data_IF_140374598842
#
_entry.id   IF_140374598842
#
_cell.length_a   1.000
_cell.length_b   1.000
_cell.length_c   1.000
_cell.angle_alpha   90.00
_cell.angle_beta   90.00
_cell.angle_gamma   90.00
#
_symmetry.space_group_name_H-M   'P 1'
#
loop_
_entity.id
_entity.type
_entity.pdbx_description
1 polymer ?
#
# COMPACT_ATOMS: atom_id res chain seq x y z
N UNK A 1 -13.21 -11.96 12.10
CA UNK A 1 -12.92 -13.34 12.80
C UNK A 1 -11.32 -13.41 13.02
N UNK A 2 -10.51 -13.38 11.98
CA UNK A 2 -9.03 -13.42 12.31
C UNK A 2 -8.28 -12.84 12.96
N UNK A 3 -9.02 -11.03 13.17
CA UNK A 3 -8.98 -9.95 13.54
C UNK A 3 -8.44 -10.22 15.23
N UNK A 4 -9.90 -10.79 15.72
CA UNK A 4 -10.07 -10.73 16.75
C UNK A 4 -9.04 -12.28 17.14
N UNK A 5 -8.57 -12.94 16.97
CA UNK A 5 -8.07 -14.13 16.98
C UNK A 5 -6.69 -13.52 17.61
N UNK A 6 -6.24 -12.69 16.57
CA UNK A 6 -4.96 -12.23 16.92
C UNK A 6 -4.60 -11.43 18.01
N UNK A 7 -5.65 -10.72 18.25
CA UNK A 7 -5.95 -9.62 19.41
C UNK A 7 -5.58 -10.33 20.09
N UNK A 8 -6.49 -11.19 20.77
CA UNK A 8 -6.48 -12.91 22.04
C UNK A 8 -5.22 -13.02 22.00
N UNK A 9 -4.17 -13.74 21.09
CA UNK A 9 -2.67 -14.06 21.29
C UNK A 9 -1.52 -13.08 21.36
N UNK A 10 -1.99 -11.97 21.11
CA UNK A 10 -1.30 -10.85 21.47
C UNK A 10 -1.34 -10.70 22.57
N UNK A 11 -2.76 -11.01 23.51
CA UNK A 11 -2.34 -10.44 25.00
C UNK A 11 -2.39 -11.35 26.00
N UNK A 12 -2.12 -12.70 25.30
CA UNK A 12 -1.70 -13.39 26.28
C UNK A 12 -0.85 -14.86 25.60
N UNK A 13 -0.32 -14.07 24.74
CA UNK A 13 1.23 -15.08 24.12
C UNK A 13 2.29 -14.55 25.09
N UNK A 14 3.40 -15.42 24.23
CA UNK A 14 5.05 -14.96 25.13
C UNK A 14 5.75 -14.01 24.17
N UNK A 15 6.51 -13.63 24.13
CA UNK A 15 7.49 -13.08 23.55
C UNK A 15 7.51 -13.29 21.80
N UNK A 16 7.92 -14.34 22.22
CA UNK A 16 7.96 -15.11 20.41
C UNK A 16 6.72 -14.76 19.89
N UNK A 17 5.51 -15.23 20.30
CA UNK A 17 4.04 -15.34 19.82
C UNK A 17 3.62 -13.79 19.33
N UNK A 18 3.35 -13.06 20.31
CA UNK A 18 3.64 -11.74 20.02
C UNK A 18 4.10 -11.09 18.81
N UNK A 19 5.59 -11.42 18.84
CA UNK A 19 6.39 -11.51 17.44
C UNK A 19 5.72 -11.53 16.34
N UNK A 20 5.69 -12.84 16.08
CA UNK A 20 4.66 -13.51 15.17
C UNK A 20 3.56 -12.92 14.66
N UNK A 21 2.70 -12.55 15.95
CA UNK A 21 1.25 -11.65 15.05
C UNK A 21 1.79 -10.87 15.13
N UNK A 22 2.44 -10.17 15.00
CA UNK A 22 2.70 -8.42 14.68
C UNK A 22 3.30 -8.81 13.02
N UNK A 23 3.71 -9.36 12.96
CA UNK A 23 4.32 -9.58 11.31
C UNK A 23 3.59 -10.38 10.41
N UNK A 24 2.08 -11.22 11.48
CA UNK A 24 1.23 -11.68 10.61
C UNK A 24 0.67 -10.51 10.38
N UNK A 25 0.11 -9.15 11.31
CA UNK A 25 -1.22 -8.62 11.04
C UNK A 25 -0.42 -7.21 10.02
N UNK A 26 0.93 -7.06 10.03
CA UNK A 26 1.16 -6.08 8.84
C UNK A 26 1.31 -7.14 7.40
N UNK A 27 1.68 -8.37 6.93
CA UNK A 27 1.43 -9.16 6.05
C UNK A 27 0.01 -9.62 5.74
N UNK A 28 -0.91 -9.01 6.24
CA UNK A 28 -1.98 -9.04 6.20
C UNK A 28 -3.00 -7.55 6.11
N UNK A 29 -2.42 -6.48 6.25
CA UNK A 29 -2.84 -5.32 6.16
C UNK A 29 -1.33 -4.69 5.21
N UNK A 30 -0.65 -4.96 4.49
CA UNK A 30 0.02 -4.27 3.88
C UNK A 30 -0.33 -3.07 2.92
N UNK A 31 0.34 -2.12 2.94
CA UNK A 31 0.03 -0.61 2.62
C UNK A 31 -1.10 -0.54 2.77
N UNK A 32 -2.51 -1.02 3.40
CA UNK A 32 -3.75 -0.91 4.01
C UNK A 32 -3.77 -0.16 5.35
N UNK A 33 -3.43 1.42 5.84
CA UNK A 33 -3.46 1.42 6.80
C UNK A 33 -5.12 1.74 7.69
N UNK A 34 -5.76 0.92 8.28
CA UNK A 34 -6.23 0.60 8.63
C UNK A 34 -5.95 1.58 10.22
N UNK A 35 -7.18 2.31 11.05
CA UNK A 35 -6.78 3.26 11.87
C UNK A 35 -6.61 2.61 13.43
N UNK A 36 -7.68 1.05 13.19
CA UNK A 36 -7.29 0.04 14.55
C UNK A 36 -6.56 -0.81 14.34
N UNK A 37 -5.65 -1.44 13.90
CA UNK A 37 -4.56 -1.75 12.86
C UNK A 37 -3.02 -0.62 13.57
N UNK A 38 -3.58 0.42 13.06
CA UNK A 38 -2.52 1.57 13.18
C UNK A 38 -2.01 1.41 15.00
N UNK A 39 -3.00 1.59 15.61
CA UNK A 39 -2.98 2.48 17.22
C UNK A 39 -2.99 0.79 17.78
N UNK A 40 -3.57 -0.45 17.85
CA UNK A 40 -2.69 -1.52 18.27
C UNK A 40 -1.55 -1.73 18.36
N UNK A 41 -0.71 -1.63 16.70
CA UNK A 41 1.05 -1.57 16.55
C UNK A 41 1.60 -0.69 17.20
N UNK A 42 1.18 0.39 17.43
CA UNK A 42 1.50 2.12 18.04
C UNK A 42 1.88 1.57 19.91
N UNK A 43 0.72 0.52 20.39
CA UNK A 43 0.77 0.26 21.39
C UNK A 43 2.09 -0.81 21.70
N UNK A 44 2.41 -1.38 20.93
CA UNK A 44 3.69 -2.25 21.53
C UNK A 44 4.56 -1.96 20.80
N UNK A 45 4.87 -0.54 20.12
CA UNK A 45 6.09 0.49 20.15
C UNK A 45 6.50 0.98 21.54
N UNK A 46 5.84 0.76 22.60
CA UNK A 46 6.19 1.31 23.96
C UNK A 46 6.47 -0.10 25.03
N UNK A 47 6.68 -1.37 24.45
CA UNK A 47 6.92 -2.80 25.19
C UNK A 47 8.40 -2.25 25.67
N UNK A 48 8.81 -3.30 26.70
CA UNK A 48 9.96 -3.28 27.11
C UNK A 48 11.16 -4.11 26.10
N UNK A 49 10.82 -5.19 26.48
CA UNK A 49 10.96 -5.96 25.09
C UNK A 49 11.83 -5.52 23.69
N UNK A 50 12.85 -5.29 22.77
CA UNK A 50 14.03 -4.43 22.08
C UNK A 50 12.93 -4.90 21.03
N UNK A 51 13.34 -6.68 20.62
CA UNK A 51 12.69 -7.45 19.52
C UNK A 51 11.15 -7.18 18.99
N UNK A 52 10.68 -7.11 20.51
CA UNK A 52 9.48 -6.61 19.93
C UNK A 52 8.59 -5.34 19.39
N UNK A 53 8.74 -4.48 20.10
CA UNK A 53 9.67 -2.82 19.72
C UNK A 53 9.83 -2.60 18.15
N UNK A 54 11.16 -3.76 17.82
CA UNK A 54 11.89 -3.05 16.54
C UNK A 54 10.85 -3.86 15.64
N UNK A 55 10.01 -5.23 15.90
CA UNK A 55 9.32 -5.56 14.72
C UNK A 55 7.76 -5.09 15.00
N UNK A 56 7.41 -4.38 15.92
CA UNK A 56 5.84 -3.11 15.51
C UNK A 56 6.36 -1.83 14.98
N UNK A 57 7.51 -1.71 15.25
CA UNK A 57 7.97 0.19 14.10
C UNK A 57 7.94 -0.44 12.89
N UNK A 58 8.66 -1.53 12.27
CA UNK A 58 8.56 -1.84 11.32
C UNK A 58 7.66 -2.32 10.68
N UNK A 59 6.41 -2.85 11.67
CA UNK A 59 5.17 -3.53 11.02
C UNK A 59 4.49 -2.15 10.73
N UNK A 60 4.60 -1.22 11.65
CA UNK A 60 3.54 0.31 11.31
C UNK A 60 4.69 1.01 10.21
N UNK A 61 5.56 0.88 9.53
CA UNK A 61 6.08 1.62 8.52
C UNK A 61 5.57 0.51 7.03
N UNK A 62 5.36 -0.66 7.23
CA UNK A 62 4.93 -1.80 6.33
C UNK A 62 3.40 -1.21 6.13
N UNK A 63 2.56 -1.61 6.97
CA UNK A 63 1.19 -1.23 6.48
C UNK A 63 0.81 0.11 6.37
N UNK A 64 1.59 1.04 6.50
CA UNK A 64 1.66 2.67 6.13
C UNK A 64 2.51 3.07 5.33
N UNK A 65 3.19 1.95 4.23
CA UNK A 65 4.16 2.16 3.29
C UNK A 65 3.13 2.58 1.86
N UNK A 66 3.84 4.03 1.35
CA UNK A 66 4.03 4.83 0.67
C UNK A 66 2.11 5.50 0.56
N UNK A 67 1.37 5.48 1.73
CA UNK A 67 0.34 6.16 1.82
C UNK A 67 0.44 7.75 2.55
N UNK A 68 1.78 7.88 2.96
CA UNK A 68 2.12 9.52 3.51
C UNK A 68 1.17 9.70 4.61
N UNK A 69 0.96 9.18 5.57
CA UNK A 69 0.00 9.28 6.60
C UNK A 69 0.23 10.16 7.60
N UNK A 70 -0.78 10.90 7.80
CA UNK A 70 0.15 12.20 8.30
C UNK A 70 0.15 12.08 10.04
N UNK A 71 -0.87 11.31 10.57
CA UNK A 71 -1.01 10.79 11.77
C UNK A 71 0.27 9.73 12.55
N UNK A 72 0.35 8.82 11.45
CA UNK A 72 1.67 8.25 11.48
C UNK A 72 3.01 8.91 11.54
N UNK A 73 3.25 8.98 10.40
CA UNK A 73 4.57 10.21 10.67
C UNK A 73 4.52 11.08 11.82
N UNK A 74 3.64 12.04 12.67
CA UNK A 74 3.64 12.22 14.33
C UNK A 74 4.20 11.32 15.06
N UNK A 75 3.34 10.00 14.91
CA UNK A 75 3.58 8.74 15.77
C UNK A 75 5.22 8.32 16.17
N UNK A 76 5.52 8.20 14.86
CA UNK A 76 7.26 7.77 14.54
C UNK A 76 7.93 9.04 14.83
N UNK A 77 7.85 10.13 14.52
CA UNK A 77 8.43 11.21 14.77
C UNK A 77 8.55 11.75 16.52
N UNK A 78 7.77 10.99 17.09
CA UNK A 78 7.06 11.14 18.55
C UNK A 78 8.32 9.91 18.94
N UNK A 79 8.29 9.09 18.39
CA UNK A 79 9.25 7.50 18.82
C UNK A 79 10.96 7.68 18.62
N UNK A 80 10.81 8.83 17.42
CA UNK A 80 11.96 9.23 17.50
C UNK A 80 12.69 10.07 18.31
N UNK A 81 11.97 11.03 18.89
CA UNK A 81 12.81 11.79 19.83
C UNK A 81 12.96 10.72 21.57
N UNK A 82 12.23 10.35 21.73
CA UNK A 82 11.98 8.97 23.00
C UNK A 82 13.12 8.24 22.54
N UNK A 83 13.31 7.42 21.79
CA UNK A 83 14.54 6.69 21.47
C UNK A 83 15.81 7.26 21.37
N UNK A 84 16.31 8.43 21.23
CA UNK A 84 17.71 8.81 20.97
C UNK A 84 18.86 7.99 21.32
N UNK A 85 18.95 7.15 22.31
CA UNK A 85 19.87 5.99 23.24
C UNK A 85 19.97 5.31 22.32
N UNK A 86 19.08 4.52 21.54
CA UNK A 86 18.85 3.33 21.19
C UNK A 86 19.41 3.30 19.36
N UNK A 87 20.36 2.98 19.26
CA UNK A 87 20.52 2.86 17.98
C UNK A 87 19.93 2.25 16.91
N UNK A 88 19.31 0.97 17.57
CA UNK A 88 18.80 -0.20 17.01
C UNK A 88 17.33 0.60 16.78
N UNK A 89 16.96 1.06 17.39
CA UNK A 89 15.54 1.56 17.55
C UNK A 89 15.32 2.56 16.05
N UNK A 90 16.23 3.66 16.65
CA UNK A 90 16.61 4.01 15.77
C UNK A 90 16.65 4.00 14.36
N UNK A 91 16.85 2.88 13.83
CA UNK A 91 17.39 2.48 12.69
C UNK A 91 16.01 2.35 12.33
N UNK A 92 15.52 1.08 12.90
CA UNK A 92 13.95 0.70 12.37
C UNK A 92 13.26 1.80 12.28
N UNK A 93 13.17 2.73 12.99
CA UNK A 93 12.20 4.31 12.64
C UNK A 93 12.24 4.43 11.43
N UNK A 94 13.41 4.93 11.53
CA UNK A 94 13.90 5.87 10.01
C UNK A 94 13.72 4.89 8.88
N UNK A 95 13.69 3.20 8.47
CA UNK A 95 13.33 2.21 7.93
C UNK A 95 11.93 2.52 7.79
N UNK A 96 11.38 2.79 8.98
CA UNK A 96 9.53 3.02 8.56
C UNK A 96 9.27 4.30 8.28
N UNK A 97 9.91 5.23 8.90
CA UNK A 97 9.86 6.49 7.85
C UNK A 97 9.86 6.59 6.81
N UNK A 98 11.07 5.89 6.07
CA UNK A 98 11.34 5.61 4.84
C UNK A 98 10.16 5.28 3.80
N UNK A 99 9.32 4.10 4.49
CA UNK A 99 8.49 3.39 3.70
C UNK A 99 7.40 4.23 3.59
N UNK A 100 6.87 4.93 4.83
CA UNK A 100 5.88 5.21 4.90
C UNK A 100 5.97 6.93 3.47
N UNK A 101 7.19 7.54 3.53
CA UNK A 101 7.36 8.07 2.82
C UNK A 101 8.17 8.45 1.16
N UNK A 102 7.44 6.35 0.61
CA UNK A 102 7.87 6.07 -0.24
C UNK A 102 7.65 6.36 -1.80
N UNK A 103 8.43 7.39 -2.67
CA UNK A 103 8.16 7.96 -3.69
C UNK A 103 6.86 9.16 -2.90
N UNK A 104 6.92 9.49 -2.14
CA UNK A 104 6.61 10.80 -1.51
C UNK A 104 5.09 10.36 -1.73
N UNK A 105 4.34 9.10 -1.33
CA UNK A 105 3.11 8.65 -1.54
C UNK A 105 2.77 8.19 -2.60
N UNK A 106 3.68 7.79 -3.83
CA UNK A 106 3.03 7.89 -4.96
C UNK A 106 3.17 6.30 -5.64
N UNK A 107 3.94 5.44 -4.64
CA UNK A 107 4.42 4.27 -4.38
C UNK A 107 3.00 3.33 -3.66
N UNK A 108 3.47 1.94 -4.00
CA UNK A 108 2.55 0.93 -3.07
C UNK A 108 3.45 -0.05 -3.03
N UNK A 109 3.47 -0.98 -1.52
CA UNK A 109 3.96 -2.46 -1.77
C UNK A 109 2.95 -3.68 -1.12
N UNK A 110 1.55 -3.12 -1.56
CA UNK A 110 0.74 -3.72 -1.50
C UNK A 110 0.89 -5.21 -3.16
N UNK A 111 0.77 -6.46 -2.50
CA UNK A 111 0.72 -7.80 -3.42
C UNK A 111 -0.23 -7.90 -4.50
N UNK A 112 -0.99 -7.27 -3.91
CA UNK A 112 -2.63 -7.56 -4.51
C UNK A 112 -3.17 -6.39 -5.78
N UNK A 113 -3.10 -6.66 -6.77
CA UNK A 113 -3.51 -5.81 -7.78
C UNK A 113 -5.15 -5.17 -7.64
N UNK A 114 -5.27 -4.37 -7.58
CA UNK A 114 -6.69 -3.78 -6.63
C UNK A 114 -8.26 -3.93 -7.40
N UNK A 115 -7.74 -3.59 -8.96
CA UNK A 115 -9.00 -4.16 -10.23
C UNK A 115 -9.14 -5.56 -10.08
N UNK A 116 -8.03 -6.83 -10.55
CA UNK A 116 -8.24 -8.20 -10.65
C UNK A 116 -8.14 -9.02 -9.47
N UNK A 117 -7.95 -8.26 -8.44
CA UNK A 117 -7.55 -9.10 -6.73
C UNK A 117 -6.71 -10.44 -7.20
N UNK A 118 -5.70 -10.07 -7.97
CA UNK A 118 -4.58 -11.05 -8.73
C UNK A 118 -3.91 -10.70 -7.46
N UNK A 119 -2.93 -11.76 -7.15
CA UNK A 119 -1.85 -12.14 -5.92
C UNK A 119 -0.79 -12.33 -7.25
N UNK A 120 0.39 -10.50 -6.71
CA UNK A 120 1.51 -11.12 -7.80
C UNK A 120 2.68 -12.29 -7.23
N UNK A 121 3.22 -13.05 -7.71
CA UNK A 121 4.17 -13.74 -7.19
C UNK A 121 5.18 -13.27 -6.62
N UNK A 122 5.89 -13.03 -7.41
CA UNK A 122 6.82 -12.18 -6.93
C UNK A 122 6.86 -10.62 -6.36
N UNK A 123 5.83 -10.18 -6.12
CA UNK A 123 5.96 -9.02 -4.90
C UNK A 123 5.60 -9.69 -3.60
N UNK A 124 4.74 -11.03 -3.35
CA UNK A 124 4.80 -11.46 -2.13
C UNK A 124 5.34 -11.89 -2.17
N UNK A 125 6.93 -13.00 -2.91
CA UNK A 125 7.83 -13.09 -2.79
C UNK A 125 9.14 -12.12 -2.22
N UNK A 126 9.02 -11.08 -2.55
CA UNK A 126 9.82 -10.39 -1.93
C UNK A 126 9.58 -10.26 -0.60
N UNK A 127 8.31 -9.38 0.02
CA UNK A 127 7.77 -9.40 1.10
C UNK A 127 7.95 -10.52 1.67
N UNK A 128 7.80 -11.36 1.44
CA UNK A 128 8.13 -12.93 2.04
C UNK A 128 9.60 -13.09 3.08
N UNK A 129 10.06 -12.72 2.16
CA UNK A 129 11.84 -13.00 2.51
C UNK A 129 11.91 -12.20 3.63
N UNK A 130 12.11 -10.66 3.65
CA UNK A 130 11.91 -9.77 4.67
C UNK A 130 11.07 -10.20 6.06
N UNK A 131 9.83 -10.50 5.98
CA UNK A 131 8.87 -10.95 7.40
C UNK A 131 9.43 -11.77 7.73
N UNK A 132 10.16 -12.95 7.07
CA UNK A 132 10.42 -14.31 7.67
C UNK A 132 11.75 -13.92 8.66
N UNK A 133 13.06 -13.34 8.31
CA UNK A 133 13.99 -12.44 8.78
C UNK A 133 14.20 -11.71 9.77
N UNK A 134 12.83 -11.09 9.92
CA UNK A 134 11.69 -10.26 10.94
C UNK A 134 11.58 -11.05 12.14
N UNK A 135 10.98 -12.41 11.89
CA UNK A 135 10.64 -13.18 12.70
C UNK A 135 11.27 -13.91 13.35
N UNK A 136 12.81 -14.42 12.64
CA UNK A 136 13.78 -15.18 12.84
C UNK A 136 14.59 -14.12 14.16
N UNK A 137 15.37 -13.45 13.90
CA UNK A 137 15.99 -12.10 14.77
C UNK A 137 16.28 -10.77 13.82
N UNK A 138 15.63 -9.89 14.51
CA UNK A 138 15.62 -8.50 14.01
C UNK A 138 16.82 -7.49 14.00
N UNK A 139 17.37 -8.14 15.18
CA UNK A 139 18.48 -7.13 15.87
C UNK A 139 20.08 -7.72 15.23
N UNK A 140 20.04 -8.97 14.85
CA UNK A 140 21.41 -9.48 14.55
C UNK A 140 21.28 -9.60 13.34
N UNK A 141 20.47 -10.23 12.79
CA UNK A 141 20.02 -10.57 11.06
C UNK A 141 19.94 -9.27 10.29
N UNK A 142 19.32 -8.41 10.54
CA UNK A 142 18.49 -7.20 10.08
C UNK A 142 19.13 -5.75 9.92
N UNK A 143 19.56 -5.69 11.14
CA UNK A 143 20.40 -4.58 11.82
C UNK A 143 21.83 -4.88 11.75
N UNK A 144 22.49 -5.65 12.04
CA UNK A 144 23.69 -5.91 12.49
C UNK A 144 24.75 -6.16 10.75
N UNK A 145 23.99 -7.49 11.06
CA UNK A 145 24.81 -8.33 9.70
C UNK A 145 24.14 -8.09 8.55
N UNK A 146 22.95 -8.14 7.69
CA UNK A 146 22.74 -8.23 6.42
C UNK A 146 21.43 -7.43 6.17
N UNK A 147 21.90 -5.77 6.20
CA UNK A 147 21.31 -4.74 5.77
C UNK A 147 20.59 -4.63 4.37
N UNK A 148 21.06 -5.80 3.57
CA UNK A 148 21.08 -5.85 2.16
C UNK A 148 19.34 -6.55 1.94
N UNK A 149 19.37 -7.20 3.00
CA UNK A 149 17.78 -8.17 3.24
C UNK A 149 16.61 -7.17 2.61
N UNK A 150 16.84 -5.69 3.09
CA UNK A 150 15.69 -4.35 2.38
C UNK A 150 15.61 -4.26 1.63
N UNK A 151 16.97 -4.22 0.33
CA UNK A 151 16.83 -4.12 -0.91
C UNK A 151 15.77 -4.63 -1.59
N UNK A 152 15.25 -6.29 -0.59
CA UNK A 152 14.43 -7.00 -1.78
C UNK A 152 12.65 -6.36 -1.88
N UNK A 153 12.80 -4.85 -1.04
CA UNK A 153 11.23 -4.27 -1.24
C UNK A 153 11.37 -3.90 -2.23
N UNK A 154 12.44 -3.68 -3.32
CA UNK A 154 12.50 -3.20 -4.59
C UNK A 154 11.70 -4.07 -5.69
N UNK A 155 11.56 -5.51 -5.32
CA UNK A 155 10.46 -6.16 -5.98
C UNK A 155 9.30 -6.00 -5.90
N UNK A 156 8.88 -5.23 -4.58
CA UNK A 156 7.45 -5.40 -4.52
C UNK A 156 6.82 -3.89 -4.87
N UNK A 157 7.42 -2.92 -5.01
CA UNK A 157 7.12 -1.42 -5.40
C UNK A 157 6.58 -1.00 -6.44
N UNK A 158 5.27 -0.97 -6.41
CA UNK A 158 4.39 -0.49 -7.65
C UNK A 158 3.91 1.01 -7.69
N UNK A 159 3.85 1.74 -8.59
CA UNK A 159 3.53 2.69 -8.73
C UNK A 159 1.79 3.07 -8.70
N UNK A 160 1.14 4.21 -7.83
CA UNK A 160 -0.24 4.24 -7.31
C UNK A 160 -0.94 5.37 -8.18
N UNK A 161 -0.14 6.15 -9.08
CA UNK A 161 -0.22 6.68 -10.20
C UNK A 161 -0.94 6.39 -11.04
N UNK A 162 -2.37 7.44 -12.05
CA UNK A 162 -2.43 7.41 -13.20
C UNK A 162 -2.26 8.54 -14.11
N UNK A 163 -1.57 7.93 -15.15
CA UNK A 163 -1.17 8.98 -16.20
C UNK A 163 -1.69 8.85 -17.32
N UNK A 164 -2.40 8.95 -18.26
CA UNK A 164 -2.43 9.06 -19.33
C UNK A 164 -1.90 9.66 -20.61
N UNK A 165 -1.28 8.74 -21.62
CA UNK A 165 -0.29 9.26 -23.22
C UNK A 165 -0.70 8.67 -24.20
N UNK A 166 -0.24 9.65 -25.29
CA UNK A 166 -1.05 9.06 -26.48
C UNK A 166 -0.13 8.09 -27.09
N UNK A 167 -0.55 7.43 -28.15
CA UNK A 167 0.39 6.70 -29.34
C UNK A 167 1.68 7.18 -29.15
N UNK A 168 2.30 8.73 -29.72
CA UNK A 168 3.10 9.25 -29.70
C UNK A 168 4.00 9.51 -28.07
N UNK A 169 3.26 8.99 -27.24
CA UNK A 169 4.28 8.81 -26.06
C UNK A 169 4.00 10.77 -25.49
N UNK A 170 2.98 11.08 -25.65
CA UNK A 170 2.84 12.65 -25.44
C UNK A 170 1.55 12.25 -24.37
N UNK A 171 2.09 13.39 -22.78
CA UNK A 171 0.51 13.22 -21.97
C UNK A 171 -0.34 13.69 -22.36
N UNK A 172 -1.43 13.10 -21.87
CA UNK A 172 -2.92 13.64 -22.39
C UNK A 172 -3.45 13.77 -21.17
N UNK A 173 -4.25 14.83 -20.77
CA UNK A 173 -4.94 15.10 -19.64
C UNK A 173 -6.56 14.68 -20.19
N UNK A 174 -6.75 13.76 -19.52
CA UNK A 174 -8.38 12.87 -19.66
C UNK A 174 -8.92 13.10 -18.49
N UNK A 175 -10.34 13.61 -18.14
CA UNK A 175 -11.26 13.01 -17.37
C UNK A 175 -11.80 11.81 -17.12
N UNK A 176 -11.46 11.69 -15.46
CA UNK A 176 -11.46 10.29 -14.92
C UNK A 176 -12.10 10.33 -13.76
N UNK A 177 -13.52 9.77 -13.12
CA UNK A 177 -13.94 9.47 -12.22
C UNK A 177 -13.01 8.73 -11.01
N UNK A 178 -12.38 9.08 -9.87
CA UNK A 178 -12.29 8.36 -9.12
C UNK A 178 -13.18 8.09 -7.38
N UNK A 179 -13.14 6.52 -7.18
CA UNK A 179 -14.18 6.73 -6.32
C UNK A 179 -13.94 4.92 -5.19
N UNK A 180 -14.61 4.91 -4.66
CA UNK A 180 -13.91 3.19 -4.16
C UNK A 180 -15.08 2.19 -5.09
N UNK A 181 -14.18 1.43 -5.31
CA UNK A 181 -14.34 0.11 -6.60
C UNK A 181 -15.85 -0.59 -6.02
N UNK A 182 -16.89 -0.91 -6.93
CA UNK A 182 -18.23 -1.14 -6.54
C UNK A 182 -18.18 -2.51 -7.69
N UNK A 183 -19.13 -3.55 -6.99
CA UNK A 183 -19.32 -4.39 -7.94
C UNK A 183 -19.91 -4.33 -9.43
N UNK A 184 -19.80 -4.74 -10.04
CA UNK A 184 -20.58 -4.11 -11.64
C UNK A 184 -22.13 -5.37 -11.18
N UNK A 185 -21.41 -6.80 -11.18
CA UNK A 185 -22.39 -7.53 -10.97
C UNK A 185 -23.64 -7.48 -10.65
N UNK A 186 -24.92 -7.32 -11.36
CA UNK A 186 -26.19 -7.48 -10.74
C UNK A 186 -26.54 -5.77 -10.90
N UNK A 187 -26.25 -4.86 -11.25
CA UNK A 187 -26.44 -3.13 -11.08
C UNK A 187 -27.42 -2.80 -12.42
N UNK A 188 -28.36 -2.54 -12.57
CA UNK A 188 -29.52 -2.47 -13.36
C UNK A 188 -28.82 -1.36 -14.44
N UNK A 189 -28.45 -1.59 -15.63
CA UNK A 189 -27.93 -0.81 -16.51
C UNK A 189 -27.51 -1.12 -17.49
N UNK A 190 -27.36 -0.43 -19.11
CA UNK A 190 -26.51 -0.86 -19.95
C UNK A 190 -25.19 -0.54 -19.78
N UNK A 191 -24.85 -0.25 -19.28
CA UNK A 191 -23.24 0.11 -18.58
C UNK A 191 -22.99 0.41 -17.25
N UNK A 192 -22.60 -0.61 -16.51
CA UNK A 192 -22.96 -0.57 -14.80
C UNK A 192 -21.67 0.60 -15.10
N UNK A 193 -21.72 1.39 -13.90
CA UNK A 193 -20.79 1.71 -13.42
C UNK A 193 -19.87 1.19 -12.02
N UNK A 194 -18.55 1.27 -12.58
CA UNK A 194 -18.11 0.56 -11.88
C UNK A 194 -17.11 1.14 -10.71
N UNK A 195 -16.89 2.24 -10.11
CA UNK A 195 -16.95 3.40 -9.64
C UNK A 195 -17.92 4.05 -8.77
N UNK A 196 -17.97 4.38 -7.60
CA UNK A 196 -19.49 4.97 -6.60
C UNK A 196 -18.75 6.78 -7.20
N UNK A 197 -20.43 7.02 -7.67
CA UNK A 197 -20.54 8.47 -7.93
C UNK A 197 -20.47 9.71 -7.06
N UNK A 198 -20.18 9.10 -6.00
CA UNK A 198 -19.82 10.31 -5.11
C UNK A 198 -18.57 11.39 -4.83
N UNK A 199 -17.65 10.85 -5.27
CA UNK A 199 -15.95 11.52 -5.70
C UNK A 199 -15.99 11.62 -6.97
N UNK A 200 -15.57 12.96 -7.12
CA UNK A 200 -15.72 13.92 -8.18
C UNK A 200 -14.96 13.76 -9.59
N UNK A 201 -15.73 14.54 -10.53
CA UNK A 201 -14.32 14.44 -11.98
C UNK A 201 -12.82 14.84 -11.51
N UNK A 202 -11.68 14.12 -11.68
CA UNK A 202 -10.79 14.82 -12.14
C UNK A 202 -10.33 14.64 -13.57
N UNK A 203 -8.59 15.46 -13.92
CA UNK A 203 -8.31 15.44 -14.74
C UNK A 203 -6.62 14.71 -14.35
N UNK A 204 -6.53 13.65 -15.35
CA UNK A 204 -5.01 13.38 -14.93
C UNK A 204 -3.99 14.08 -15.27
N UNK A 205 -2.96 13.91 -14.71
CA UNK A 205 -2.65 12.83 -13.75
C UNK A 205 -3.04 12.61 -12.22
N UNK A 206 -3.61 11.76 -11.74
CA UNK A 206 -4.12 11.35 -10.51
C UNK A 206 -3.35 10.61 -9.78
N UNK A 207 -3.54 10.86 -8.32
CA UNK A 207 -3.11 9.80 -7.80
C UNK A 207 -4.59 8.72 -7.28
N UNK A 208 -4.51 7.71 -7.33
CA UNK A 208 -5.38 6.14 -7.12
C UNK A 208 -5.19 6.29 -5.33
N UNK A 209 -5.73 6.51 -4.47
CA UNK A 209 -5.76 5.87 -3.09
C UNK A 209 -6.46 3.86 -3.30
N UNK A 210 -5.82 3.71 -2.02
CA UNK A 210 -6.32 2.20 -1.89
C UNK A 210 -7.66 1.96 -1.93
N UNK A 211 -8.10 0.94 -2.61
CA UNK A 211 -9.26 0.63 -2.91
C UNK A 211 -10.29 1.70 -3.84
N UNK A 212 -9.83 2.44 -4.15
CA UNK A 212 -10.00 3.55 -5.10
C UNK A 212 -10.05 2.88 -6.33
N UNK A 213 -10.55 3.47 -7.47
CA UNK A 213 -10.29 3.17 -9.02
C UNK A 213 -10.60 4.17 -9.91
N UNK A 214 -10.55 4.10 -10.91
CA UNK A 214 -10.38 5.29 -12.13
C UNK A 214 -11.33 4.73 -13.19
N UNK A 215 -12.26 5.23 -12.93
CA UNK A 215 -13.27 5.01 -14.50
C UNK A 215 -12.92 6.28 -15.20
N UNK A 216 -13.25 5.99 -16.86
CA UNK A 216 -13.34 7.03 -17.78
C UNK A 216 -14.72 7.85 -18.12
N UNK A 217 -14.89 8.94 -18.08
CA UNK A 217 -15.75 10.01 -18.31
C UNK A 217 -16.21 10.31 -19.37
N UNK A 218 -15.27 10.11 -20.31
CA UNK A 218 -15.29 10.10 -21.64
C UNK A 218 -14.82 8.99 -23.13
N UNK A 219 -15.46 8.01 -22.89
CA UNK A 219 -15.07 6.82 -23.67
C UNK A 219 -15.52 7.03 -25.73
N UNK A 220 -15.85 8.19 -25.66
CA UNK A 220 -16.35 8.52 -27.01
C UNK A 220 -15.06 8.99 -27.83
N UNK A 221 -14.20 9.80 -26.99
CA UNK A 221 -13.10 10.22 -28.08
C UNK A 221 -12.03 9.40 -27.77
N UNK A 222 -11.59 8.62 -26.55
CA UNK A 222 -10.35 8.05 -26.24
C UNK A 222 -10.56 6.96 -25.88
N UNK A 223 -9.95 6.13 -26.38
CA UNK A 223 -10.07 4.32 -25.61
C UNK A 223 -9.44 4.46 -25.15
N UNK A 224 -9.01 3.75 -23.83
CA UNK A 224 -7.31 2.97 -22.89
C UNK A 224 -7.31 1.42 -23.77
N UNK A 225 -6.10 1.10 -23.95
CA UNK A 225 -5.50 -0.53 -24.44
C UNK A 225 -5.51 -1.55 -23.31
N UNK A 226 -5.81 -0.77 -22.35
CA UNK A 226 -5.84 -1.85 -21.46
C UNK A 226 -6.90 -1.35 -20.55
N UNK A 227 -7.81 -2.51 -20.14
CA UNK A 227 -8.72 -2.51 -19.13
C UNK A 227 -8.81 -2.17 -17.58
N UNK A 228 -7.65 -1.56 -17.15
CA UNK A 228 -6.81 -1.39 -15.89
C UNK A 228 -6.81 0.06 -15.82
N UNK A 229 -7.24 0.65 -15.20
CA UNK A 229 -6.64 2.27 -14.98
C UNK A 229 -5.58 2.36 -13.94
N UNK A 230 -4.40 1.50 -13.66
CA UNK A 230 -3.58 1.98 -12.81
C UNK A 230 -1.92 2.01 -13.39
N UNK A 231 -1.00 3.30 -13.02
CA UNK A 231 -0.04 3.60 -13.56
C UNK A 231 0.43 4.51 -15.39
N UNK A 232 0.95 3.56 -15.89
CA UNK A 232 0.98 4.54 -17.59
C UNK A 232 -0.17 4.05 -18.10
N UNK A 233 -1.01 4.62 -19.26
CA UNK A 233 -1.88 4.11 -20.20
C UNK A 233 -1.85 4.61 -20.94
N UNK A 234 -1.74 3.89 -22.31
CA UNK A 234 -2.03 4.64 -23.84
C UNK A 234 -3.27 4.38 -24.42
N UNK A 235 -3.55 5.86 -24.32
CA UNK A 235 -4.93 6.18 -25.00
C UNK A 235 -4.79 5.98 -26.49
N UNK A 236 -5.80 5.39 -27.18
CA UNK A 236 -5.82 5.14 -28.27
C UNK A 236 -7.23 6.60 -28.77
N UNK A 237 -7.08 7.38 -30.04
CA UNK A 237 -8.38 8.16 -30.24
C UNK A 237 -9.52 7.13 -31.08
N UNK A 238 -10.27 6.97 -30.33
CA UNK A 238 -11.63 6.06 -30.74
C UNK A 238 -11.63 6.76 -32.26
N UNK A 239 -12.23 6.35 -33.43
CA UNK A 239 -12.48 6.57 -34.86
C UNK A 239 -13.47 5.41 -35.26
N UNK A 240 -14.11 4.86 -34.19
CA UNK A 240 -15.47 4.69 -34.54
C UNK A 240 -16.81 5.49 -34.62
N UNK A 241 -17.12 6.76 -33.96
CA UNK A 241 -17.70 7.87 -34.19
C UNK A 241 -18.19 7.76 -35.71
N UNK A 242 -17.75 6.96 -36.40
CA UNK A 242 -18.63 7.35 -38.28
C UNK A 242 -19.53 6.93 -38.39
N UNK A 243 -20.39 6.54 -37.09
CA UNK A 243 -21.91 6.13 -37.15
C UNK A 243 -22.73 7.07 -36.45
N UNK A 244 -23.41 7.84 -37.01
CA UNK A 244 -25.15 8.18 -37.17
C UNK A 244 -24.79 9.30 -37.72
N UNK A 245 -24.51 9.96 -39.65
CA UNK A 245 -25.66 10.70 -40.14
C UNK A 245 -26.59 9.51 -40.57
#
# INVERSE_FOLDING_TARGET
MVFHTFIRFLKLGSVRIKTSIIIAIALTHLSDPKMTVIELLYKYCHFTDENVVINAILALGFVCAGTNHARVSRMLSELNTTNRDKVNRLFAIKVAQGLLYMGKGLLTLSPQMEMLKLLRQSSLASIMAIMFRLFVDPVNDLIQQHHYYLLFIAGSIRPKFLVTMDTKMNSISVPVRVGQSLDTIGVAGWKPQSVTAASGIFQTPVLLNQHERAELVTDDLFRPLSNHLEGFIIMEKNTDDNHDE
#
